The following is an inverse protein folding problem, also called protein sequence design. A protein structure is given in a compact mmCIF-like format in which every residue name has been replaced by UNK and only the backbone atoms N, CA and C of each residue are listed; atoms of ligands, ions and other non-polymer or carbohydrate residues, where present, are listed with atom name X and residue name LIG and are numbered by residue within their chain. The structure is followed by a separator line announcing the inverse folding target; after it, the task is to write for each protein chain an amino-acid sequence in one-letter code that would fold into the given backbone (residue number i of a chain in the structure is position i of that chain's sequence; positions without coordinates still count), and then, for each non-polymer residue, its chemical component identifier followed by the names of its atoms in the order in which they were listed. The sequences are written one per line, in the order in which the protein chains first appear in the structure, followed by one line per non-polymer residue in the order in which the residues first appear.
data_IF_648250669887
#
_entry.id   IF_648250669887
#
_cell.length_a   1.000
_cell.length_b   1.000
_cell.length_c   1.000
_cell.angle_alpha   90.00
_cell.angle_beta   90.00
_cell.angle_gamma   90.00
#
_symmetry.space_group_name_H-M   'P 1'
#
loop_
_entity.id
_entity.type
_entity.pdbx_description
1 polymer ?
#
# COMPACT_ATOMS: atom_id res chain seq x y z
N UNK A 1 -21.91 16.08 17.61
CA UNK A 1 -21.47 14.77 17.96
C UNK A 1 -20.22 14.52 18.24
N UNK A 2 -19.45 13.57 19.09
CA UNK A 2 -17.80 13.24 19.37
C UNK A 2 -17.33 13.48 17.83
N UNK A 3 -16.22 13.92 17.82
CA UNK A 3 -15.69 13.98 16.88
C UNK A 3 -15.01 12.62 16.47
N UNK A 4 -15.42 12.09 15.31
CA UNK A 4 -14.80 10.69 14.78
C UNK A 4 -13.67 10.42 14.61
N UNK A 5 -13.53 8.95 14.97
CA UNK A 5 -11.55 8.98 15.29
C UNK A 5 -11.60 7.98 13.63
N UNK A 6 -10.53 8.10 13.12
CA UNK A 6 -10.30 7.11 12.16
C UNK A 6 -9.22 6.59 11.38
N UNK A 7 -9.18 5.46 12.03
CA UNK A 7 -7.99 4.63 12.43
C UNK A 7 -7.89 3.14 11.08
N UNK A 8 -8.58 4.14 9.90
CA UNK A 8 -8.43 2.86 8.63
C UNK A 8 -7.86 4.20 7.47
N UNK A 9 -6.30 4.38 7.96
CA UNK A 9 -5.85 4.99 6.62
C UNK A 9 -4.96 4.18 5.85
N UNK A 10 -4.76 2.67 5.82
CA UNK A 10 -4.30 2.03 5.28
C UNK A 10 -5.24 1.45 3.79
N UNK A 11 -6.89 1.71 3.85
CA UNK A 11 -8.08 1.87 2.57
C UNK A 11 -7.79 3.03 2.45
N UNK A 12 -7.77 4.14 2.64
CA UNK A 12 -7.72 5.30 2.14
C UNK A 12 -7.17 6.49 3.49
N UNK A 13 -6.68 7.94 2.80
CA UNK A 13 -6.22 9.01 3.95
C UNK A 13 -7.07 10.01 3.65
N UNK A 14 -7.41 10.94 4.95
CA UNK A 14 -8.11 12.30 4.57
C UNK A 14 -6.94 12.82 3.73
N UNK A 15 -7.53 13.78 2.69
CA UNK A 15 -6.35 15.19 2.43
C UNK A 15 -6.07 16.00 2.76
N UNK A 16 -4.70 15.83 2.97
CA UNK A 16 -4.28 17.39 3.41
C UNK A 16 -4.37 18.65 2.89
N UNK A 17 -5.05 19.30 3.84
CA UNK A 17 -5.45 20.95 3.47
C UNK A 17 -4.78 22.06 2.49
N UNK A 18 -2.76 21.47 2.51
CA UNK A 18 -2.06 21.80 1.91
C UNK A 18 -1.86 21.15 0.07
N UNK A 19 -2.39 20.11 0.29
CA UNK A 19 -2.75 19.65 -1.40
C UNK A 19 -4.12 19.83 -1.61
N UNK A 20 -5.16 20.13 -1.56
CA UNK A 20 -6.28 20.65 -2.14
C UNK A 20 -6.33 22.11 -2.09
N UNK A 21 -5.32 23.42 -1.67
CA UNK A 21 -4.51 24.42 -1.76
C UNK A 21 -4.22 24.29 -3.61
N UNK A 22 -3.21 23.36 -3.55
CA UNK A 22 -2.50 22.98 -4.66
C UNK A 22 -3.06 22.47 -5.79
N UNK A 23 -3.96 22.01 -5.36
CA UNK A 23 -5.11 21.38 -6.89
C UNK A 23 -6.04 22.37 -7.05
N UNK A 24 -6.58 23.51 -6.00
CA UNK A 24 -8.09 24.05 -6.73
C UNK A 24 -7.70 25.03 -7.90
N UNK A 25 -6.30 25.57 -7.89
CA UNK A 25 -6.16 26.29 -9.22
C UNK A 25 -6.31 25.63 -10.66
N UNK A 26 -5.94 24.10 -10.89
CA UNK A 26 -5.94 23.91 -11.76
C UNK A 26 -7.21 23.47 -12.19
N UNK A 27 -8.18 23.30 -10.99
CA UNK A 27 -9.50 22.77 -11.45
C UNK A 27 -10.51 24.02 -11.93
N UNK A 28 -9.95 25.29 -11.72
CA UNK A 28 -11.17 26.21 -11.58
C UNK A 28 -10.16 27.11 -12.99
N UNK A 29 -9.44 27.55 -13.05
CA UNK A 29 -8.11 28.42 -13.05
C UNK A 29 -7.32 28.39 -14.41
N UNK A 30 -6.71 27.04 -14.02
CA UNK A 30 -6.07 26.81 -15.34
C UNK A 30 -6.00 25.69 -15.75
N UNK A 31 -6.90 25.81 -16.53
CA UNK A 31 -7.68 24.49 -17.20
C UNK A 31 -6.77 23.83 -18.24
N UNK A 32 -6.00 24.26 -18.88
CA UNK A 32 -5.45 24.06 -19.84
C UNK A 32 -4.51 22.69 -19.92
N UNK A 33 -4.95 22.43 -21.88
CA UNK A 33 -4.49 20.88 -22.14
C UNK A 33 -2.28 21.00 -22.06
N UNK A 34 -1.89 20.33 -21.13
CA UNK A 34 -0.72 20.20 -20.95
C UNK A 34 0.14 20.17 -22.49
N UNK A 35 -0.63 19.71 -23.01
CA UNK A 35 0.30 19.05 -24.91
C UNK A 35 0.17 20.37 -25.71
N UNK A 36 -0.46 21.66 -25.36
CA UNK A 36 -1.06 22.66 -26.16
C UNK A 36 0.26 23.49 -26.06
N UNK A 37 0.77 24.53 -26.90
CA UNK A 37 1.78 25.27 -27.23
C UNK A 37 1.48 26.81 -26.71
N UNK A 38 0.34 27.12 -26.63
CA UNK A 38 0.14 28.59 -26.06
C UNK A 38 0.21 28.28 -24.37
N UNK A 39 -0.10 30.11 -23.97
CA UNK A 39 0.20 30.10 -22.42
C UNK A 39 -0.49 29.07 -21.90
N UNK A 40 -1.74 28.70 -21.46
CA UNK A 40 -2.49 28.23 -20.66
C UNK A 40 -1.80 26.19 -20.66
N UNK A 41 -2.01 25.97 -21.90
CA UNK A 41 -1.00 24.66 -22.34
C UNK A 41 0.44 24.60 -21.35
N UNK A 42 1.22 26.14 -21.57
CA UNK A 42 2.65 25.92 -21.04
C UNK A 42 2.22 25.97 -19.39
N UNK A 43 1.53 26.39 -18.83
CA UNK A 43 0.97 26.99 -17.51
C UNK A 43 0.85 25.10 -16.91
N UNK A 44 -0.26 24.55 -17.81
CA UNK A 44 -0.43 23.15 -17.61
C UNK A 44 0.75 22.28 -17.19
N UNK A 45 1.65 22.49 -18.47
CA UNK A 45 2.94 21.34 -18.43
C UNK A 45 4.20 21.91 -17.38
N UNK A 46 3.82 23.10 -16.76
CA UNK A 46 5.11 23.71 -16.01
C UNK A 46 4.60 22.80 -14.52
N UNK A 47 3.08 22.62 -14.47
CA UNK A 47 2.63 22.16 -13.12
C UNK A 47 2.63 21.07 -12.64
N UNK A 48 2.90 19.95 -14.67
CA UNK A 48 3.08 18.49 -14.50
C UNK A 48 4.89 18.28 -14.16
N UNK A 49 5.39 19.27 -14.33
CA UNK A 49 6.59 19.14 -14.37
C UNK A 49 7.42 19.08 -13.04
N UNK A 50 6.77 20.31 -12.57
CA UNK A 50 7.29 20.81 -11.11
C UNK A 50 6.29 19.13 -10.40
N UNK A 51 5.26 19.12 -10.41
CA UNK A 51 4.76 17.98 -9.83
C UNK A 51 5.83 16.46 -9.79
N UNK A 52 5.74 16.44 -11.10
CA UNK A 52 6.98 14.59 -11.38
C UNK A 52 8.35 15.17 -10.66
N UNK A 53 9.02 16.10 -10.51
CA UNK A 53 10.38 16.60 -10.09
C UNK A 53 9.98 16.58 -8.32
N UNK A 54 8.66 16.80 -7.81
CA UNK A 54 8.20 16.42 -6.39
C UNK A 54 8.01 14.77 -5.62
N UNK A 55 7.56 14.32 -7.07
CA UNK A 55 7.60 12.72 -6.99
C UNK A 55 8.56 12.08 -7.01
N UNK A 56 9.75 12.62 -7.80
CA UNK A 56 10.74 11.95 -7.86
C UNK A 56 11.71 12.22 -6.56
N UNK A 57 11.75 13.64 -6.31
CA UNK A 57 12.69 13.67 -4.74
C UNK A 57 12.15 12.56 -3.71
N UNK A 58 10.93 12.21 -3.58
CA UNK A 58 10.33 11.35 -2.81
C UNK A 58 10.94 9.98 -2.71
N UNK A 59 11.43 9.65 -3.68
CA UNK A 59 12.61 8.61 -3.99
C UNK A 59 13.91 8.82 -4.53
N UNK A 60 14.61 9.76 -4.20
CA UNK A 60 15.86 10.37 -4.65
C UNK A 60 16.10 9.79 -6.32
N UNK A 61 15.21 9.84 -7.34
CA UNK A 61 15.28 9.45 -8.50
C UNK A 61 14.79 10.71 -9.27
N UNK A 62 15.41 10.00 -10.58
CA UNK A 62 15.17 11.66 -11.81
C UNK A 62 13.85 11.84 -12.25
N UNK A 63 13.38 13.28 -13.00
CA UNK A 63 12.20 13.37 -13.28
C UNK A 63 11.44 12.65 -14.10
N UNK A 64 12.07 12.37 -14.74
CA UNK A 64 12.18 11.26 -16.53
C UNK A 64 12.03 10.12 -16.31
N UNK A 65 12.03 9.16 -14.90
CA UNK A 65 11.64 7.96 -14.37
C UNK A 65 10.57 7.99 -13.90
N UNK A 66 9.94 9.12 -13.35
CA UNK A 66 8.32 9.47 -12.90
C UNK A 66 7.16 9.39 -14.46
N UNK A 67 6.48 8.28 -14.09
CA UNK A 67 5.34 8.12 -14.94
C UNK A 67 4.12 8.02 -14.23
N UNK A 68 3.09 9.04 -14.38
CA UNK A 68 1.74 9.12 -14.10
C UNK A 68 0.58 8.26 -14.09
N UNK A 69 0.41 8.03 -13.60
CA UNK A 69 -0.88 7.01 -13.61
C UNK A 69 -2.53 7.04 -12.87
N UNK A 70 -3.12 6.85 -13.38
CA UNK A 70 -5.17 6.84 -12.42
C UNK A 70 -4.78 6.12 -11.29
N UNK A 71 -3.98 5.24 -10.92
CA UNK A 71 -4.19 4.73 -9.62
C UNK A 71 -2.47 4.27 -9.28
N UNK A 72 -2.32 3.45 -8.36
CA UNK A 72 -1.29 2.34 -7.83
C UNK A 72 -1.28 1.18 -8.53
N UNK A 73 -3.17 0.82 -8.29
CA UNK A 73 -3.33 -0.76 -8.95
C UNK A 73 -3.43 -0.68 -10.97
N UNK A 74 -3.54 0.67 -11.59
CA UNK A 74 -2.61 1.23 -13.20
C UNK A 74 -1.08 1.12 -12.80
N UNK A 75 -0.66 1.49 -11.50
CA UNK A 75 0.76 1.05 -11.14
C UNK A 75 1.73 0.00 -11.70
N UNK A 76 0.49 -1.07 -10.52
CA UNK A 76 1.57 -1.71 -10.43
C UNK A 76 0.96 -3.22 -11.80
N UNK A 77 -0.24 -2.50 -12.87
CA UNK A 77 -0.31 -3.16 -13.90
C UNK A 77 0.59 -2.86 -15.04
N UNK A 78 0.84 -1.51 -15.03
CA UNK A 78 1.87 -1.14 -16.10
C UNK A 78 2.94 -1.46 -15.25
N UNK A 79 3.66 -2.15 -14.45
CA UNK A 79 4.58 -2.20 -14.45
C UNK A 79 5.15 -3.85 -14.73
N UNK A 80 3.74 -4.70 -13.90
CA UNK A 80 4.50 -5.98 -14.79
C UNK A 80 3.76 -6.52 -15.82
N UNK A 81 2.70 -5.68 -16.84
CA UNK A 81 2.28 -5.93 -18.00
C UNK A 81 3.29 -5.77 -18.88
N UNK A 82 3.91 -3.62 -18.49
CA UNK A 82 4.90 -3.43 -19.33
C UNK A 82 6.32 -4.05 -20.01
N UNK A 83 6.88 -4.79 -18.69
CA UNK A 83 7.83 -5.60 -18.58
C UNK A 83 8.08 -6.82 -19.32
N UNK A 84 6.90 -7.49 -18.64
CA UNK A 84 6.50 -8.74 -19.41
C UNK A 84 6.06 -8.84 -20.94
N UNK A 85 5.41 -7.81 -21.74
CA UNK A 85 5.04 -7.75 -23.10
C UNK A 85 6.35 -7.29 -23.86
N UNK A 86 7.13 -6.26 -23.12
CA UNK A 86 8.40 -6.21 -23.70
C UNK A 86 9.33 -7.36 -23.92
N UNK A 87 9.41 -7.78 -22.90
CA UNK A 87 10.51 -9.31 -23.04
C UNK A 87 9.86 -10.75 -23.74
N UNK A 88 8.50 -10.36 -24.18
CA UNK A 88 7.76 -11.48 -24.63
C UNK A 88 7.29 -12.23 -23.39
N UNK A 89 5.86 -12.94 -23.44
CA UNK A 89 5.12 -13.16 -22.45
C UNK A 89 5.08 -14.35 -22.40
N UNK A 90 5.12 -15.16 -23.57
CA UNK A 90 5.44 -16.23 -23.57
C UNK A 90 6.85 -17.51 -23.53
N UNK A 91 7.14 -18.01 -22.44
CA UNK A 91 8.18 -18.56 -21.71
C UNK A 91 8.77 -17.87 -21.61
N UNK A 92 8.52 -17.08 -20.43
CA UNK A 92 8.93 -15.95 -19.17
C UNK A 92 8.28 -16.43 -18.11
N UNK A 93 8.88 -15.68 -16.74
CA UNK A 93 9.03 -16.20 -15.47
C UNK A 93 8.88 -14.85 -14.61
N UNK A 94 7.66 -14.76 -13.59
CA UNK A 94 7.45 -13.77 -12.76
C UNK A 94 7.69 -14.65 -11.42
N UNK A 95 8.55 -13.79 -10.57
CA UNK A 95 8.53 -14.21 -9.06
C UNK A 95 8.00 -13.33 -8.32
N UNK A 96 6.92 -13.65 -7.48
CA UNK A 96 6.13 -12.75 -6.80
C UNK A 96 5.49 -13.31 -5.28
N UNK A 97 4.91 -12.64 -4.03
CA UNK A 97 4.89 -12.88 -2.79
C UNK A 97 3.36 -13.62 -3.14
N UNK A 98 3.62 -14.29 -1.93
CA UNK A 98 1.96 -14.82 -1.75
C UNK A 98 0.57 -14.08 -1.18
N UNK A 99 1.65 -12.85 -0.45
CA UNK A 99 0.87 -11.45 0.44
C UNK A 99 0.73 -10.39 -0.57
N UNK A 100 0.58 -10.52 -1.81
CA UNK A 100 0.40 -9.37 -2.92
C UNK A 100 -0.66 -8.54 -2.54
N UNK A 101 -0.70 -7.51 -2.83
CA UNK A 101 -2.40 -6.52 -3.41
C UNK A 101 -2.71 -7.46 -4.44
N UNK A 102 -4.65 -7.58 -4.55
CA UNK A 102 -4.84 -8.30 -5.44
C UNK A 102 -4.44 -7.94 -6.83
N UNK A 103 -3.97 -6.07 -6.65
CA UNK A 103 -3.67 -5.79 -8.11
C UNK A 103 -2.55 -6.66 -8.74
N UNK A 104 -1.37 -7.01 -8.32
CA UNK A 104 -0.59 -7.85 -8.33
C UNK A 104 -0.89 -9.23 -8.68
N UNK A 105 -1.92 -10.07 -7.82
CA UNK A 105 -2.21 -11.26 -7.78
C UNK A 105 -2.89 -11.33 -9.18
N UNK A 106 -3.84 -10.11 -9.51
CA UNK A 106 -4.85 -10.49 -10.50
C UNK A 106 -4.12 -10.62 -12.02
N UNK A 107 -2.97 -9.64 -11.82
CA UNK A 107 -2.36 -9.33 -13.04
C UNK A 107 -1.51 -10.37 -13.89
N UNK A 108 -0.70 -11.09 -12.28
CA UNK A 108 -0.38 -12.31 -12.30
C UNK A 108 -1.20 -13.64 -13.10
N UNK A 109 -2.35 -13.91 -12.75
CA UNK A 109 -3.27 -14.91 -13.18
C UNK A 109 -3.58 -14.75 -14.58
N UNK A 110 -3.73 -13.08 -14.79
CA UNK A 110 -4.40 -12.55 -16.09
C UNK A 110 -2.81 -12.76 -17.19
N UNK A 111 -1.54 -13.13 -17.19
CA UNK A 111 -0.77 -12.88 -17.24
C UNK A 111 -0.01 -14.02 -18.06
N UNK A 112 -0.74 -15.17 -16.90
CA UNK A 112 -0.74 -16.83 -16.61
C UNK A 112 -1.86 -17.42 -17.97
N UNK A 113 -2.44 -16.77 -18.06
CA UNK A 113 -3.79 -17.22 -19.36
C UNK A 113 -2.45 -17.17 -20.52
N UNK A 114 -1.89 -16.33 -20.71
CA UNK A 114 -1.19 -15.70 -21.82
C UNK A 114 -0.04 -16.71 -21.81
N UNK A 115 0.74 -17.21 -21.13
CA UNK A 115 1.15 -18.66 -21.36
C UNK A 115 3.03 -17.60 -19.97
N UNK A 116 2.65 -16.91 -19.30
CA UNK A 116 3.61 -17.03 -18.01
C UNK A 116 3.47 -17.45 -17.49
N UNK A 117 4.57 -18.04 -17.26
CA UNK A 117 5.11 -18.69 -15.63
C UNK A 117 5.07 -18.04 -14.47
N UNK A 118 4.37 -18.15 -13.34
CA UNK A 118 4.50 -17.71 -12.01
C UNK A 118 5.27 -18.45 -11.20
N UNK A 119 5.98 -17.62 -10.01
CA UNK A 119 5.94 -18.25 -8.68
C UNK A 119 5.90 -17.60 -7.56
N UNK A 120 4.94 -17.98 -6.74
CA UNK A 120 4.30 -17.35 -5.79
C UNK A 120 5.18 -17.93 -4.55
N UNK A 121 6.33 -16.63 -4.01
CA UNK A 121 6.98 -16.78 -2.76
C UNK A 121 6.13 -17.01 -1.54
N UNK A 122 6.37 -18.60 -0.51
CA UNK A 122 5.93 -18.25 0.59
C UNK A 122 6.04 -17.06 1.50
N UNK A 123 6.11 -16.50 2.60
CA UNK A 123 6.52 -16.00 3.65
C UNK A 123 6.53 -16.59 4.65
N UNK A 124 7.06 -16.24 5.80
CA UNK A 124 6.98 -16.82 7.80
C UNK A 124 5.25 -16.49 8.42
N UNK A 125 5.65 -16.73 9.19
CA UNK A 125 4.08 -16.46 10.16
C UNK A 125 4.09 -14.99 10.35
N UNK A 126 5.45 -14.39 10.43
CA UNK A 126 5.08 -12.83 10.61
C UNK A 126 5.52 -12.28 9.27
N UNK A 127 5.01 -13.03 7.63
CA UNK A 127 4.63 -11.96 6.27
C UNK A 127 6.04 -11.69 5.86
N UNK A 128 7.26 -12.18 6.54
CA UNK A 128 8.58 -11.85 6.09
C UNK A 128 9.02 -12.70 4.87
N UNK A 129 9.38 -12.51 3.50
CA UNK A 129 9.47 -12.83 2.02
C UNK A 129 11.29 -13.38 2.60
N UNK A 130 11.76 -15.02 2.81
CA UNK A 130 12.74 -15.14 2.92
C UNK A 130 13.64 -15.66 1.49
N UNK A 131 14.76 -14.45 1.35
CA UNK A 131 15.55 -14.01 0.90
C UNK A 131 16.21 -15.02 -0.06
N UNK A 132 16.66 -16.19 0.42
CA UNK A 132 17.15 -17.54 -0.09
C UNK A 132 15.71 -18.44 -0.80
N UNK A 133 14.73 -18.31 -0.89
CA UNK A 133 13.45 -18.89 -1.12
C UNK A 133 13.45 -17.87 -2.87
N UNK A 134 13.86 -16.40 -2.74
CA UNK A 134 13.61 -15.86 -3.59
C UNK A 134 15.46 -16.32 -4.84
N UNK A 135 16.39 -16.38 -4.09
CA UNK A 135 17.11 -16.69 -4.91
C UNK A 135 17.32 -18.31 -5.56
N UNK A 136 16.28 -19.01 -4.56
CA UNK A 136 15.76 -20.41 -5.37
C UNK A 136 14.96 -20.19 -6.53
N UNK A 137 14.14 -19.77 -6.34
CA UNK A 137 12.72 -19.35 -7.31
C UNK A 137 13.43 -18.92 -8.84
N UNK A 138 14.43 -18.08 -8.85
CA UNK A 138 15.15 -17.57 -9.86
C UNK A 138 15.71 -18.12 -11.11
N UNK A 139 15.47 -18.11 -11.85
CA UNK A 139 15.87 -19.00 -12.99
C UNK A 139 16.14 -18.26 -14.30
N UNK A 140 16.56 -18.60 -15.80
CA UNK A 140 16.95 -18.25 -16.51
C UNK A 140 16.32 -17.25 -17.51
N UNK A 141 14.46 -18.02 -17.58
CA UNK A 141 13.66 -17.13 -18.01
C UNK A 141 12.88 -16.25 -17.00
N UNK A 142 13.18 -16.04 -15.67
CA UNK A 142 12.81 -14.98 -14.70
C UNK A 142 13.31 -13.51 -15.63
N UNK A 143 12.29 -12.99 -16.11
CA UNK A 143 11.99 -11.27 -16.27
C UNK A 143 11.92 -10.06 -15.02
N UNK A 144 11.25 -10.99 -14.20
CA UNK A 144 10.76 -9.62 -13.06
C UNK A 144 10.67 -10.65 -12.05
N UNK A 145 10.84 -9.63 -10.17
CA UNK A 145 10.91 -10.08 -9.34
C UNK A 145 9.41 -8.88 -8.98
N UNK A 146 8.62 -9.17 -8.70
CA UNK A 146 7.72 -8.08 -7.83
C UNK A 146 7.24 -8.46 -6.15
N UNK A 147 7.79 -7.79 -5.49
CA UNK A 147 7.57 -7.73 -3.64
C UNK A 147 7.23 -6.69 -3.89
N UNK A 148 6.07 -6.18 -3.02
CA UNK A 148 5.48 -5.20 -1.99
C UNK A 148 6.63 -5.00 -1.07
N UNK A 149 6.41 -3.38 -0.59
CA UNK A 149 7.75 -3.12 0.32
C UNK A 149 6.96 -3.55 1.32
N UNK A 150 5.75 -3.07 1.54
CA UNK A 150 5.20 -3.24 3.23
C UNK A 150 3.70 -3.98 3.02
N UNK A 151 3.18 -4.54 3.33
CA UNK A 151 1.67 -5.43 3.70
C UNK A 151 0.75 -4.36 4.02
N UNK A 152 -0.42 -4.68 3.46
CA UNK A 152 -1.51 -3.83 3.70
C UNK A 152 -2.85 -4.05 4.90
N UNK A 153 -1.86 -5.44 4.91
CA UNK A 153 -3.35 -6.18 6.37
C UNK A 153 -2.06 -6.31 7.73
N UNK A 154 -1.15 -6.75 6.86
CA UNK A 154 -0.14 -6.57 8.40
C UNK A 154 0.97 -5.43 9.10
N UNK A 155 1.14 -4.96 7.98
CA UNK A 155 1.80 -4.01 7.92
C UNK A 155 3.56 -4.23 8.33
N UNK A 156 3.69 -5.58 8.03
CA UNK A 156 5.37 -6.07 7.80
C UNK A 156 5.93 -5.67 7.07
N UNK A 157 7.17 -4.68 7.06
CA UNK A 157 7.92 -4.61 6.04
C UNK A 157 8.84 -5.41 5.64
N UNK A 158 9.33 -5.69 4.20
CA UNK A 158 9.88 -6.76 3.89
C UNK A 158 11.09 -6.15 3.37
N UNK A 159 12.01 -7.35 3.23
CA UNK A 159 13.90 -6.40 3.32
C UNK A 159 14.42 -6.23 1.78
N UNK A 160 13.59 -5.58 1.34
CA UNK A 160 12.85 -4.77 -0.25
C UNK A 160 14.80 -4.40 -0.85
N UNK A 161 15.90 -4.07 -0.08
CA UNK A 161 17.24 -3.41 -0.74
C UNK A 161 17.94 -4.99 -0.77
N UNK A 162 18.04 -5.92 0.08
CA UNK A 162 18.10 -7.63 -0.24
C UNK A 162 17.55 -8.32 -0.79
N UNK A 163 16.18 -8.35 -1.20
CA UNK A 163 15.36 -8.92 -2.27
C UNK A 163 16.02 -8.12 -3.92
N UNK A 164 16.04 -7.09 -3.86
CA UNK A 164 16.52 -6.36 -5.29
C UNK A 164 17.90 -7.00 -5.54
N UNK A 165 18.96 -6.49 -4.37
CA UNK A 165 20.14 -7.06 -4.75
C UNK A 165 20.19 -8.60 -5.10
N UNK A 166 19.24 -9.45 -4.45
CA UNK A 166 19.36 -10.90 -5.38
C UNK A 166 19.06 -10.21 -6.87
N UNK A 167 17.93 -10.24 -7.31
CA UNK A 167 17.32 -9.93 -8.74
C UNK A 167 18.40 -9.53 -9.14
N UNK A 168 19.02 -8.19 -8.61
CA UNK A 168 20.30 -7.89 -9.67
C UNK A 168 21.23 -8.46 -10.08
N UNK A 169 22.08 -9.69 -9.05
CA UNK A 169 22.96 -10.21 -9.52
C UNK A 169 22.98 -11.21 -10.17
N UNK A 170 20.87 -11.57 -10.66
CA UNK A 170 20.64 -12.40 -11.34
C UNK A 170 20.34 -11.57 -12.89
N UNK A 171 20.61 -10.56 -12.85
CA UNK A 171 20.08 -9.72 -14.12
C UNK A 171 18.89 -9.66 -14.47
N UNK A 172 18.31 -9.58 -13.20
CA UNK A 172 16.53 -9.54 -13.33
C UNK A 172 16.07 -8.09 -12.69
N UNK A 173 15.50 -7.49 -13.47
CA UNK A 173 14.36 -6.74 -13.44
C UNK A 173 13.64 -6.22 -11.92
N UNK A 174 13.79 -5.90 -10.70
CA UNK A 174 13.10 -6.07 -9.38
C UNK A 174 11.66 -4.54 -9.45
N UNK A 175 10.76 -5.17 -9.32
CA UNK A 175 9.78 -4.20 -8.86
C UNK A 175 9.24 -4.26 -8.05
N UNK A 176 8.71 -3.23 -6.95
CA UNK A 176 8.13 -2.97 -5.53
C UNK A 176 6.54 -2.19 -5.78
N UNK A 177 5.94 -2.75 -5.27
CA UNK A 177 4.39 -1.90 -4.71
C UNK A 177 4.93 -1.41 -3.71
N UNK A 178 4.84 -0.02 -3.11
CA UNK A 178 5.44 0.38 -2.56
C UNK A 178 3.87 1.42 -1.98
N UNK A 179 2.85 0.87 -2.29
CA UNK A 179 1.47 1.79 -2.21
C UNK A 179 1.55 2.52 -0.80
N UNK A 180 1.37 1.15 0.26
CA UNK A 180 1.40 1.46 1.63
C UNK A 180 2.83 1.92 2.48
N UNK A 181 3.79 2.15 1.69
CA UNK A 181 5.31 2.41 2.12
C UNK A 181 5.73 3.69 1.77
N UNK A 182 5.59 3.98 0.63
CA UNK A 182 5.52 5.59 0.29
C UNK A 182 5.48 6.29 1.02
N UNK A 183 6.38 7.24 1.10
CA UNK A 183 6.14 8.60 2.53
C UNK A 183 5.74 8.10 3.92
N UNK A 184 5.95 6.74 3.94
CA UNK A 184 6.05 6.27 5.44
C UNK A 184 7.33 5.94 5.62
N UNK A 185 8.26 5.27 5.04
CA UNK A 185 9.41 4.92 5.12
C UNK A 185 10.65 5.19 3.61
N UNK A 186 11.70 5.14 3.82
CA UNK A 186 12.61 6.04 3.01
C UNK A 186 12.98 5.04 1.77
N UNK A 187 12.84 5.29 0.81
CA UNK A 187 13.69 4.77 0.09
C UNK A 187 14.53 5.93 -1.16
N UNK A 188 15.78 5.23 -1.54
CA UNK A 188 16.42 5.80 -2.52
C UNK A 188 16.70 4.93 -3.60
N UNK A 189 16.47 5.28 -4.48
CA UNK A 189 16.79 4.29 -5.63
C UNK A 189 18.18 4.41 -6.33
N UNK A 190 19.06 5.47 -5.98
CA UNK A 190 20.02 5.79 -6.37
C UNK A 190 21.18 4.53 -5.82
N UNK A 191 20.73 4.06 -4.47
CA UNK A 191 21.80 3.47 -3.96
C UNK A 191 20.72 1.63 -3.35
N UNK A 192 19.36 1.73 -3.66
CA UNK A 192 18.47 0.51 -3.94
C UNK A 192 18.43 0.06 -5.32
N UNK A 193 18.57 -1.33 -5.43
CA UNK A 193 18.49 -1.61 -7.33
C UNK A 193 17.33 -2.32 -7.19
N UNK A 194 16.10 -0.96 -6.96
CA UNK A 194 14.98 -1.22 -7.37
C UNK A 194 14.40 -0.46 -8.83
N UNK A 195 14.08 -1.38 -10.15
CA UNK A 195 13.94 -1.03 -10.99
C UNK A 195 12.95 0.13 -11.33
N UNK A 196 11.43 -0.75 -10.82
CA UNK A 196 10.11 -0.54 -10.76
C UNK A 196 9.55 -0.10 -9.51
N UNK A 197 8.77 0.95 -9.11
CA UNK A 197 8.25 1.85 -7.94
C UNK A 197 6.70 1.65 -8.04
N UNK A 198 5.54 1.38 -7.62
CA UNK A 198 4.42 1.99 -8.04
C UNK A 198 3.84 2.68 -6.74
N UNK A 199 3.30 3.77 -6.58
CA UNK A 199 2.44 4.35 -5.12
C UNK A 199 1.23 4.99 -6.00
N UNK A 200 0.24 5.08 -4.67
CA UNK A 200 -0.86 5.94 -5.10
C UNK A 200 -1.30 7.08 -4.07
N UNK A 201 -1.82 8.34 -4.81
CA UNK A 201 -1.59 9.35 -4.21
C UNK A 201 -2.56 9.32 -2.63
N UNK A 202 -4.08 8.88 -2.66
CA UNK A 202 -4.75 8.61 -1.88
C UNK A 202 -4.23 7.78 -0.33
N UNK A 203 -2.94 7.42 -0.56
CA UNK A 203 -2.07 6.70 0.73
C UNK A 203 -0.89 7.18 1.19
N UNK A 204 -1.41 8.90 0.47
CA UNK A 204 -0.25 10.23 1.02
C UNK A 204 -0.54 10.94 1.46
N UNK A 205 -2.16 11.11 2.07
CA UNK A 205 -3.10 12.22 1.96
C UNK A 205 -2.82 13.15 0.94
N UNK A 206 -3.07 12.52 -0.56
CA UNK A 206 -3.01 13.48 -1.78
C UNK A 206 -4.63 12.97 -2.32
N UNK A 207 -5.05 13.08 -3.78
CA UNK A 207 -6.11 12.73 -3.92
C UNK A 207 -6.42 11.24 -4.40
N UNK A 208 -7.26 10.81 -4.47
CA UNK A 208 -7.73 9.74 -5.38
C UNK A 208 -7.31 9.82 -6.59
N UNK A 209 -7.93 8.58 -7.88
CA UNK A 209 -7.71 8.69 -9.10
C UNK A 209 -6.51 9.18 -9.81
N UNK A 210 -5.04 9.47 -8.79
CA UNK A 210 -3.88 9.36 -9.06
C UNK A 210 -3.11 8.61 -8.72
N UNK A 211 -2.23 8.27 -9.71
CA UNK A 211 -0.71 7.08 -8.91
C UNK A 211 0.61 7.95 -9.66
N UNK A 212 1.52 6.88 -9.07
CA UNK A 212 2.87 6.80 -10.39
C UNK A 212 3.47 5.72 -10.57
N UNK A 213 4.18 5.46 -11.28
CA UNK A 213 4.85 4.38 -11.53
C UNK A 213 6.46 4.53 -11.44
N UNK A 214 6.98 4.66 -10.90
CA UNK A 214 8.87 4.73 -10.85
C UNK A 214 9.63 3.90 -11.99
N UNK A 215 10.13 4.11 -12.71
CA UNK A 215 10.62 3.86 -14.06
C UNK A 215 12.29 4.05 -13.66
N UNK A 216 13.22 3.25 -13.21
CA UNK A 216 14.44 3.16 -13.49
C UNK A 216 14.87 3.45 -15.40
N UNK A 217 15.42 4.62 -15.20
CA UNK A 217 16.81 4.53 -16.88
C UNK A 217 16.96 3.39 -17.39
N UNK A 218 16.38 3.37 -18.47
CA UNK A 218 16.94 2.16 -19.59
C UNK A 218 16.19 0.86 -19.49
N UNK A 219 15.00 0.71 -18.51
CA UNK A 219 14.05 0.22 -18.39
C UNK A 219 12.88 0.06 -19.58
N UNK A 220 12.98 -0.93 -20.20
CA UNK A 220 11.68 -0.77 -20.90
C UNK A 220 10.24 -1.18 -21.13
N UNK A 221 9.29 -0.15 -21.06
CA UNK A 221 7.67 -0.32 -20.62
C UNK A 221 7.15 -0.45 -21.90
N UNK A 222 6.22 -1.48 -22.57
CA UNK A 222 5.21 -1.74 -23.30
C UNK A 222 3.91 -1.02 -22.46
N UNK A 223 3.62 -0.01 -23.67
CA UNK A 223 2.43 0.35 -23.22
C UNK A 223 1.24 0.16 -23.08
N UNK A 224 0.76 -0.26 -21.91
CA UNK A 224 -0.99 -0.76 -21.63
C UNK A 224 -1.77 0.24 -21.76
N UNK A 225 -1.51 1.21 -21.97
CA UNK A 225 -2.80 2.43 -22.28
C UNK A 225 -2.06 2.90 -23.52
N UNK A 226 -1.95 2.49 -24.91
CA UNK A 226 -1.40 3.22 -25.90
C UNK A 226 -2.68 4.37 -26.65
N UNK A 227 -2.02 5.20 -26.93
CA UNK A 227 -2.64 6.71 -27.42
C UNK A 227 -1.88 7.91 -27.98
N UNK A 228 -1.85 8.48 -27.83
CA UNK A 228 -1.71 10.13 -27.63
C UNK A 228 -0.29 10.77 -27.36
N UNK A 229 0.75 9.99 -26.97
CA UNK A 229 2.00 9.67 -26.98
C UNK A 229 2.32 10.77 -25.13
N UNK A 230 1.57 11.04 -24.59
CA UNK A 230 1.31 11.88 -23.44
C UNK A 230 2.51 10.20 -22.34
N UNK A 231 2.72 11.13 -21.25
CA UNK A 231 3.82 10.31 -20.45
C UNK A 231 4.90 9.96 -21.41
N UNK A 232 5.60 10.15 -22.21
CA UNK A 232 6.47 9.67 -23.20
C UNK A 232 6.26 8.44 -23.78
N UNK A 233 5.14 7.97 -24.00
CA UNK A 233 4.60 7.09 -24.98
C UNK A 233 4.45 5.85 -24.11
N UNK A 234 4.74 5.99 -22.76
CA UNK A 234 4.26 4.97 -21.87
C UNK A 234 3.20 4.69 -20.77
N UNK A 235 2.26 5.84 -20.90
CA UNK A 235 0.79 6.10 -20.77
C UNK A 235 -0.08 7.32 -21.18
N UNK A 236 -0.45 6.87 -22.39
CA UNK A 236 -1.33 7.88 -22.82
C UNK A 236 -2.60 8.30 -22.43
N UNK A 237 -2.95 9.17 -23.02
CA UNK A 237 -4.40 10.11 -22.30
C UNK A 237 -4.03 11.70 -21.79
N UNK A 238 -4.93 12.37 -21.50
CA UNK A 238 -4.66 14.10 -21.22
C UNK A 238 -5.03 13.55 -19.98
N UNK A 239 -3.39 14.34 -19.23
CA UNK A 239 -2.81 14.62 -18.00
C UNK A 239 -3.83 15.21 -16.66
N UNK A 240 -4.28 14.52 -15.69
CA UNK A 240 -5.15 15.25 -14.97
C UNK A 240 -4.46 15.80 -14.29
N UNK A 241 -4.25 17.09 -14.99
CA UNK A 241 -3.30 18.40 -13.97
C UNK A 241 -3.20 18.75 -12.42
N UNK A 242 -4.91 18.86 -12.39
CA UNK A 242 -5.06 18.82 -11.04
C UNK A 242 -4.49 17.34 -9.68
N UNK A 243 -5.28 16.75 -10.18
CA UNK A 243 -4.34 15.53 -9.08
C UNK A 243 -2.84 15.35 -9.74
N UNK A 244 -2.71 15.64 -10.48
CA UNK A 244 -0.70 15.39 -10.26
C UNK A 244 -0.14 16.56 -9.82
N UNK A 245 -0.75 17.85 -9.70
CA UNK A 245 -0.51 18.69 -9.06
C UNK A 245 -0.59 18.38 -7.23
N UNK A 246 -1.83 17.51 -6.83
CA UNK A 246 -2.26 16.95 -5.69
C UNK A 246 -1.10 16.29 -5.30
N UNK A 247 -0.90 14.95 -6.15
CA UNK A 247 -0.07 14.34 -5.40
C UNK A 247 1.59 14.51 -5.58
N UNK A 248 2.23 15.76 -6.34
CA UNK A 248 3.56 16.25 -6.04
C UNK A 248 3.44 17.08 -4.76
N UNK A 249 2.43 17.83 -4.72
CA UNK A 249 2.24 18.42 -3.21
C UNK A 249 2.29 17.52 -2.23
N UNK A 250 1.93 16.13 -1.90
CA UNK A 250 1.47 15.04 -0.87
C UNK A 250 3.02 14.68 -1.27
N UNK A 251 3.74 14.24 -2.07
CA UNK A 251 5.03 13.59 -1.90
C UNK A 251 5.70 14.71 -1.21
N UNK A 252 6.22 15.90 -1.77
CA UNK A 252 6.94 16.76 -1.20
C UNK A 252 6.71 17.02 0.55
N UNK A 253 5.27 16.97 1.03
CA UNK A 253 4.91 17.27 2.54
C UNK A 253 5.29 15.80 2.34
N UNK A 254 5.44 14.45 2.03
CA UNK A 254 5.50 13.30 2.96
C UNK A 254 7.24 12.99 3.19
N UNK A 255 8.26 13.61 2.27
CA UNK A 255 9.40 13.39 2.10
C UNK A 255 9.88 14.60 3.44
N UNK A 256 9.12 15.89 3.73
CA UNK A 256 9.61 16.81 4.46
C UNK A 256 9.20 16.00 5.49
N UNK A 257 7.89 15.55 5.99
CA UNK A 257 7.30 15.48 7.34
C UNK A 257 7.92 14.22 7.81
N UNK A 258 7.96 13.22 6.46
CA UNK A 258 8.44 11.58 7.49
C UNK A 258 9.16 11.09 8.54
N UNK A 259 10.37 11.59 8.94
CA UNK A 259 11.00 11.71 9.80
C UNK A 259 9.80 11.58 11.71
N UNK A 260 9.64 12.98 11.56
CA UNK A 260 8.92 13.59 12.50
C UNK A 260 7.30 12.66 12.72
N UNK A 261 7.29 12.74 11.55
CA UNK A 261 5.84 11.94 11.97
C UNK A 261 5.85 10.00 11.92
N UNK A 262 6.73 9.66 11.23
CA UNK A 262 7.10 8.06 11.45
C UNK A 262 7.39 7.71 13.28
N UNK A 263 8.36 8.48 13.56
CA UNK A 263 8.34 8.99 15.42
C UNK A 263 7.32 9.01 15.59
N UNK A 264 6.29 10.24 15.60
CA UNK A 264 4.92 10.49 16.27
C UNK A 264 3.93 9.08 16.08
N UNK A 265 4.24 8.67 14.88
CA UNK A 265 3.30 7.64 14.33
C UNK A 265 3.42 5.88 15.47
N UNK A 266 5.16 6.08 15.42
CA UNK A 266 5.68 4.68 16.29
C UNK A 266 5.24 4.82 17.68
N UNK A 267 5.17 5.88 18.26
CA UNK A 267 4.43 6.14 19.50
C UNK A 267 3.96 5.54 20.17
N UNK A 268 2.41 6.49 18.93
CA UNK A 268 1.17 5.51 18.87
C UNK A 268 0.66 4.58 18.75
N UNK A 269 1.42 4.24 17.84
CA UNK A 269 1.68 2.70 17.68
C UNK A 269 1.66 1.77 18.95
N UNK A 270 3.09 1.62 18.99
CA UNK A 270 3.78 0.76 20.30
C UNK A 270 2.84 1.51 21.55
N UNK A 271 2.29 2.40 22.00
CA UNK A 271 1.29 2.37 23.17
C UNK A 271 0.00 1.39 22.55
N UNK A 272 -0.51 1.47 21.92
CA UNK A 272 -1.80 0.72 21.36
C UNK A 272 -1.70 -1.33 21.39
N UNK A 273 -0.15 -1.10 20.94
CA UNK A 273 0.10 -2.84 20.88
C UNK A 273 -0.06 -2.74 22.03
N UNK A 274 1.00 -2.24 23.32
CA UNK A 274 1.19 -2.51 24.51
C UNK A 274 0.00 -2.82 25.22
N UNK A 275 -0.90 -1.87 25.12
CA UNK A 275 -1.72 -1.91 25.81
C UNK A 275 -3.08 -2.65 26.00
N UNK A 276 -3.41 -2.65 24.32
CA UNK A 276 -4.37 -3.41 23.94
C UNK A 276 -4.53 -5.21 24.83
N UNK A 277 -2.97 -6.05 24.74
CA UNK A 277 -3.28 -6.47 25.04
C UNK A 277 -3.52 -7.01 26.92
N UNK A 278 -2.78 -5.69 27.36
CA UNK A 278 -3.06 -5.69 28.44
C UNK A 278 -4.40 -5.66 29.13
N UNK A 279 -5.75 -4.84 28.36
CA UNK A 279 -6.93 -4.89 28.97
C UNK A 279 -7.75 -5.98 28.17
N UNK A 280 -7.76 -6.41 27.06
CA UNK A 280 -7.92 -7.64 26.53
C UNK A 280 -6.77 -8.93 26.51
N UNK A 281 -7.83 -9.76 27.75
CA UNK A 281 -7.11 -10.90 27.50
C UNK A 281 -7.28 -11.66 26.21
N UNK A 282 -6.35 -12.49 25.44
CA UNK A 282 -6.40 -13.16 24.86
C UNK A 282 -6.61 -12.44 23.23
N UNK A 283 -5.60 -11.45 23.17
CA UNK A 283 -5.15 -10.46 22.54
C UNK A 283 -4.16 -10.56 21.96
N UNK A 284 -3.64 -10.36 20.79
CA UNK A 284 -2.73 -10.72 19.42
C UNK A 284 -2.07 -10.00 19.11
N UNK A 285 -0.96 -9.72 18.56
CA UNK A 285 -0.13 -8.61 17.30
C UNK A 285 0.09 -10.08 16.35
N UNK A 286 -0.49 -9.48 15.04
CA UNK A 286 -0.28 -10.01 14.15
C UNK A 286 0.44 -9.47 13.01
N UNK A 287 1.76 -10.22 12.44
CA UNK A 287 2.78 -9.40 11.57
C UNK A 287 3.93 -9.44 12.62
N UNK A 288 5.57 -8.99 11.83
CA UNK A 288 6.18 -8.89 12.60
C UNK A 288 6.21 -7.59 13.68
N UNK A 289 7.02 -7.62 14.76
CA UNK A 289 6.72 -7.17 16.00
C UNK A 289 6.96 -5.65 15.35
N UNK A 290 8.44 -5.13 14.98
CA UNK A 290 9.54 -4.54 15.00
C UNK A 290 9.55 -3.85 13.36
N UNK A 291 9.93 -5.14 12.37
CA UNK A 291 9.67 -4.60 11.25
C UNK A 291 8.33 -4.09 10.50
N UNK A 292 7.83 -3.10 10.71
CA UNK A 292 6.48 -3.02 10.60
C UNK A 292 6.42 -1.34 10.42
N UNK A 293 5.32 -1.16 9.59
CA UNK A 293 5.17 0.21 9.02
C UNK A 293 4.49 1.51 10.84
N UNK A 294 5.33 2.41 10.25
CA UNK A 294 4.33 3.16 11.48
C UNK A 294 3.49 3.27 12.31
N UNK A 295 2.68 3.48 11.97
CA UNK A 295 0.70 3.53 12.41
C UNK A 295 0.56 2.44 11.96
N UNK A 296 1.03 1.60 11.56
CA UNK A 296 0.26 0.21 11.13
C UNK A 296 0.05 -0.94 12.00
N UNK A 297 -1.27 -1.30 12.53
CA UNK A 297 -1.42 -2.56 13.56
C UNK A 297 -2.15 -3.81 12.45
N UNK A 298 -2.13 -5.40 12.97
CA UNK A 298 -3.29 -6.29 13.26
C UNK A 298 -3.46 -6.83 13.99
N UNK A 299 -4.21 -7.17 14.96
CA UNK A 299 -4.57 -7.48 15.99
C UNK A 299 -5.17 -8.88 15.77
N UNK A 300 -5.33 -10.30 15.98
CA UNK A 300 -6.28 -11.63 16.46
C UNK A 300 -6.59 -11.35 18.21
N UNK A 301 -8.12 -12.00 18.20
CA UNK A 301 -8.38 -12.30 19.54
C UNK A 301 -9.27 -14.05 19.47
N UNK A 302 -8.27 -14.50 20.57
CA UNK A 302 -8.74 -15.87 20.38
C UNK A 302 -10.28 -15.78 21.70
N UNK A 303 -11.24 -16.27 21.02
CA UNK A 303 -12.42 -16.52 21.47
C UNK A 303 -13.06 -15.76 20.77
N UNK A 304 -12.63 -15.17 19.76
CA UNK A 304 -14.14 -14.07 18.45
C UNK A 304 -13.46 -14.01 17.83
N UNK A 305 -12.53 -15.46 16.96
CA UNK A 305 -12.77 -15.82 15.41
C UNK A 305 -13.61 -15.71 14.60
N UNK A 306 -13.80 -15.42 13.37
CA UNK A 306 -15.12 -15.15 12.49
C UNK A 306 -15.90 -13.40 12.31
N UNK A 307 -15.76 -12.85 14.04
CA UNK A 307 -16.14 -11.83 14.88
C UNK A 307 -16.02 -10.35 14.57
N UNK A 308 -14.79 -10.53 13.40
CA UNK A 308 -14.42 -9.09 13.28
C UNK A 308 -15.33 -8.00 12.36
N UNK A 309 -16.49 -7.69 11.64
CA UNK A 309 -17.17 -7.47 11.28
C UNK A 309 -18.35 -7.15 12.40
N UNK A 310 -18.71 -7.77 13.27
CA UNK A 310 -19.89 -7.69 14.22
C UNK A 310 -18.70 -6.44 15.41
N UNK A 311 -17.63 -6.83 15.65
CA UNK A 311 -16.51 -5.90 16.22
C UNK A 311 -16.32 -4.32 15.73
N UNK A 312 -16.40 -4.55 14.19
CA UNK A 312 -16.11 -3.28 13.53
C UNK A 312 -17.43 -2.93 13.51
N UNK A 313 -18.95 -3.31 13.58
CA UNK A 313 -20.20 -2.19 13.59
C UNK A 313 -20.85 -1.75 14.78
N UNK A 314 -19.91 -2.56 16.11
CA UNK A 314 -19.78 -2.02 17.65
C UNK A 314 -19.10 -0.76 17.70
N UNK A 315 -17.63 -0.95 17.44
CA UNK A 315 -16.73 0.08 17.04
C UNK A 315 -17.56 1.94 16.48
N UNK A 316 -18.02 1.40 14.93
CA UNK A 316 -18.44 2.37 14.27
C UNK A 316 -19.62 3.00 15.08
N UNK A 317 -20.61 2.40 15.84
CA UNK A 317 -21.72 3.29 16.73
C UNK A 317 -21.17 4.27 17.52
N UNK A 318 -19.69 3.98 18.32
CA UNK A 318 -18.96 4.41 19.27
C UNK A 318 -18.42 5.74 18.09
N UNK A 319 -18.62 5.79 16.93
CA UNK A 319 -17.61 6.80 16.40
C UNK A 319 -16.16 6.34 16.22
N UNK A 320 -15.80 5.47 16.17
CA UNK A 320 -14.90 4.54 15.75
C UNK A 320 -14.42 3.75 14.27
N UNK A 321 -14.08 4.35 13.21
CA UNK A 321 -13.60 4.01 11.72
C UNK A 321 -12.32 2.97 11.62
N UNK A 322 -12.18 1.64 11.64
CA UNK A 322 -11.50 0.75 11.56
C UNK A 322 -11.68 -0.46 10.74
N UNK A 323 -10.57 -1.03 10.23
CA UNK A 323 -11.00 -2.58 9.48
C UNK A 323 -10.94 -3.42 10.02
N UNK A 324 -11.25 -4.56 9.23
CA UNK A 324 -10.30 -6.02 9.66
C UNK A 324 -9.51 -6.41 8.15
N UNK A 325 -8.97 -7.40 9.01
CA UNK A 325 -7.62 -8.40 8.29
C UNK A 325 -8.48 -8.35 6.48
N UNK A 326 -9.28 -8.72 6.13
CA UNK A 326 -10.12 -9.18 5.10
C UNK A 326 -10.89 -8.12 4.34
N UNK A 327 -10.24 -6.54 4.33
CA UNK A 327 -10.77 -5.33 4.25
C UNK A 327 -10.81 -4.89 2.85
N UNK A 328 -9.97 -5.73 1.95
CA UNK A 328 -10.46 -5.96 0.55
C UNK A 328 -11.31 -6.85 0.03
N UNK A 329 -12.07 -7.37 0.65
CA UNK A 329 -13.33 -7.85 0.71
C UNK A 329 -14.60 -7.27 0.97
N UNK A 330 -14.56 -6.25 0.41
CA UNK A 330 -16.66 -5.69 0.93
C UNK A 330 -17.04 -5.88 -0.20
N UNK A 331 -16.71 -6.71 -1.38
CA UNK A 331 -17.23 -7.35 -2.41
C UNK A 331 -17.36 -9.04 -2.59
N UNK A 332 -16.39 -9.67 -1.50
CA UNK A 332 -16.15 -10.68 -1.43
C UNK A 332 -16.72 -10.88 0.40
N UNK A 333 -17.78 -10.46 0.90
CA UNK A 333 -18.47 -10.67 2.33
C UNK A 333 -18.10 -11.78 3.14
N UNK A 334 -17.04 -12.30 3.76
CA UNK A 334 -17.01 -13.71 4.60
C UNK A 334 -15.91 -14.67 3.92
N UNK A 335 -15.06 -14.30 2.59
CA UNK A 335 -14.00 -14.86 2.49
C UNK A 335 -12.88 -14.66 3.51
N UNK A 336 -11.79 -15.58 3.73
CA UNK A 336 -10.50 -15.15 4.46
C UNK A 336 -9.62 -14.45 3.96
N UNK A 337 -8.99 -13.34 4.16
CA UNK A 337 -8.03 -12.84 3.91
C UNK A 337 -6.74 -14.13 3.34
N UNK A 338 -6.53 -14.21 2.41
CA UNK A 338 -5.43 -14.51 1.62
C UNK A 338 -3.78 -14.02 2.21
N UNK A 339 -3.49 -12.99 2.82
CA UNK A 339 -2.55 -12.46 3.37
C UNK A 339 -2.61 -13.51 4.69
N UNK A 340 -3.34 -13.83 5.96
CA UNK A 340 -3.52 -14.30 6.68
C UNK A 340 -3.25 -15.73 6.81
N UNK A 341 -4.07 -16.83 6.12
CA UNK A 341 -3.96 -17.55 5.08
C UNK A 341 -2.50 -17.74 5.21
N UNK A 342 -1.80 -17.12 4.31
CA UNK A 342 -0.10 -16.68 4.06
C UNK A 342 0.61 -17.17 5.32
N UNK A 343 0.17 -16.67 6.15
CA UNK A 343 0.81 -16.26 7.28
C UNK A 343 0.46 -17.87 8.58
N UNK A 344 -0.20 -18.43 7.76
CA UNK A 344 -0.57 -19.92 8.07
C UNK A 344 -1.29 -19.66 9.49
N UNK A 345 -2.59 -18.79 9.59
CA UNK A 345 -3.83 -19.05 10.31
C UNK A 345 -4.88 -19.76 9.47
N UNK A 346 -5.38 -20.36 10.23
CA UNK A 346 -6.46 -20.74 9.77
C UNK A 346 -8.26 -19.80 9.03
N UNK A 347 -9.13 -20.44 7.66
CA UNK A 347 -9.97 -19.09 7.76
C UNK A 347 -10.67 -18.77 8.78
N UNK A 348 -11.15 -19.40 9.73
CA UNK A 348 -11.92 -18.59 10.81
C UNK A 348 -11.01 -17.47 11.70
N UNK A 349 -10.13 -17.89 11.93
CA UNK A 349 -9.03 -17.11 12.73
C UNK A 349 -8.59 -15.50 11.69
N UNK A 350 -8.33 -16.14 10.55
CA UNK A 350 -8.18 -14.88 8.97
C UNK A 350 -9.77 -13.52 9.38
N UNK A 351 -10.63 -14.39 8.97
CA UNK A 351 -11.83 -13.72 9.80
C UNK A 351 -12.37 -12.95 10.66
N UNK A 352 -11.05 -13.27 12.03
CA UNK A 352 -11.37 -12.51 13.25
C UNK A 352 -10.56 -11.42 13.55
N UNK A 353 -9.81 -10.93 12.39
CA UNK A 353 -8.71 -10.11 12.78
C UNK A 353 -9.27 -8.75 12.53
N UNK A 354 -8.81 -7.44 13.31
CA UNK A 354 -8.44 -5.94 13.13
C UNK A 354 -7.26 -5.51 12.91
N UNK A 355 -7.60 -4.66 12.01
CA UNK A 355 -6.33 -3.53 11.14
C UNK A 355 -6.76 -2.31 11.80
N UNK A 356 -5.93 -1.62 12.38
CA UNK A 356 -5.69 -0.52 13.18
C UNK A 356 -5.02 0.26 12.12
N UNK A 357 -4.72 0.89 11.47
CA UNK A 357 -3.70 2.18 10.86
C UNK A 357 -4.00 3.83 10.53
N UNK A 358 -3.17 4.26 11.42
CA UNK A 358 -2.87 5.56 11.97
C UNK A 358 -2.39 6.76 10.58
N UNK A 359 -2.83 7.83 10.78
CA UNK A 359 -2.45 8.66 9.71
C UNK A 359 -2.16 10.08 10.61
N UNK A 360 -1.48 11.05 9.55
CA UNK A 360 -1.14 12.52 10.00
C UNK A 360 -2.04 12.92 10.76
N UNK A 361 -3.62 12.70 11.11
CA UNK A 361 -4.25 13.61 11.49
C UNK A 361 -4.66 12.87 12.57
N UNK A 362 -4.26 11.65 13.29
CA UNK A 362 -4.17 10.65 14.71
C UNK A 362 -3.46 11.52 16.00
N UNK A 363 -3.98 11.62 16.90
CA UNK A 363 -3.41 11.65 18.18
C UNK A 363 -3.22 10.70 19.43
N UNK A 364 -2.48 10.88 20.40
CA UNK A 364 -2.42 9.91 21.30
C UNK A 364 -3.90 10.04 22.13
N UNK A 365 -4.83 11.10 22.20
CA UNK A 365 -5.72 11.16 22.72
C UNK A 365 -6.57 10.16 22.43
N UNK A 366 -6.99 10.12 21.17
CA UNK A 366 -7.58 9.61 20.02
C UNK A 366 -7.70 7.86 20.76
N UNK A 367 -6.22 7.65 20.76
CA UNK A 367 -5.72 6.48 21.18
C UNK A 367 -5.95 5.78 22.29
N UNK A 368 -6.40 6.38 23.12
CA UNK A 368 -6.29 6.56 24.87
C UNK A 368 -7.88 6.07 24.91
N UNK A 369 -8.76 7.32 24.23
CA UNK A 369 -10.33 6.73 24.08
C UNK A 369 -10.58 5.71 23.10
N UNK A 370 -9.82 5.13 22.16
CA UNK A 370 -10.12 3.80 21.14
C UNK A 370 -10.10 2.38 22.93
N UNK A 371 -8.96 2.56 23.47
CA UNK A 371 -8.46 1.59 24.21
C UNK A 371 -9.67 1.55 25.73
N UNK A 372 -10.53 2.73 25.38
CA UNK A 372 -11.97 2.67 27.11
C UNK A 372 -12.65 1.87 26.23
N UNK A 373 -13.15 2.14 24.91
CA UNK A 373 -13.93 1.43 23.97
C UNK A 373 -13.76 -0.43 23.85
N UNK A 374 -12.83 -0.29 23.03
CA UNK A 374 -12.20 -1.63 22.32
C UNK A 374 -12.51 -2.87 23.44
N UNK A 375 -12.24 -2.46 24.87
CA UNK A 375 -12.30 -4.03 25.77
C UNK A 375 -13.97 -3.87 26.03
N UNK A 376 -15.19 -3.02 26.07
CA UNK A 376 -16.05 -3.51 26.13
C UNK A 376 -16.74 -3.76 25.01
N UNK A 377 -16.58 -3.63 23.75
CA UNK A 377 -16.98 -3.67 22.77
C UNK A 377 -16.36 -5.37 22.36
N UNK A 378 -15.64 -5.95 22.77
CA UNK A 378 -15.12 -7.29 22.86
C UNK A 378 -15.95 -8.13 23.66
N UNK A 379 -16.11 -7.62 24.90
CA UNK A 379 -16.95 -7.50 25.73
C UNK A 379 -17.89 -8.48 25.33
N UNK A 380 -18.88 -7.13 24.66
CA UNK A 380 -20.30 -7.51 24.15
C UNK A 380 -20.60 -8.50 23.31
N UNK A 381 -19.27 -8.99 22.32
CA UNK A 381 -19.30 -10.37 21.32
C UNK A 381 -18.76 -11.27 22.12
N UNK A 382 -18.01 -11.70 23.23
CA UNK A 382 -17.88 -12.52 23.60
C UNK A 382 -19.15 -13.54 24.17
N UNK A 383 -19.52 -14.64 23.90
CA UNK A 383 -20.41 -15.59 24.23
C UNK A 383 -20.46 -15.59 26.43
N UNK A 384 -21.43 -15.13 26.87
CA UNK A 384 -21.71 -15.28 27.59
C UNK A 384 -21.34 -16.58 28.37
N UNK A 385 -19.96 -16.98 28.94
CA UNK A 385 -20.31 -18.78 29.42
C UNK A 385 -21.04 -18.40 29.94
N UNK A 386 -22.37 -19.42 30.44
CA UNK A 386 -23.27 -19.96 30.81
C UNK A 386 -22.26 -20.73 32.30
N UNK A 387 -21.85 -19.91 33.65
CA UNK A 387 -21.65 -20.88 34.25
C UNK A 387 -22.22 -22.08 34.32
N UNK A 388 -21.87 -23.40 34.07
CA UNK A 388 -22.44 -24.47 34.45
C UNK A 388 -22.46 -24.42 36.16
N UNK A 389 -23.48 -24.62 36.47
CA UNK A 389 -24.07 -24.85 38.01
C UNK A 389 -23.75 -26.45 38.20
N UNK A 390 -22.67 -26.40 39.01
CA UNK A 390 -22.35 -27.59 39.74
C UNK A 390 -23.62 -27.72 40.52
N UNK A 391 -23.67 -28.87 39.80
CA UNK A 391 -25.01 -29.54 40.80
C UNK A 391 -24.74 -31.13 41.27
#
# INVERSE_FOLDING_TARGET
MPERIYFDNAATTAPDPRVLDAMQPYLARFWGNPSSLYAEGRQAREAVDRARAQVAGLFAAEPDEIVFTGSGTEADNLALQGVLLAAGVSGSHLVTSAIEHPAVLACCRQLERLGLAVSELPVDGQGLVDPADLEKAIRPETRLVSIMAANNVVGTIQPIAELAQIARRRGVLFHTDAVQAAGKIAFDTRTQPIDLLSLSGHKLHGPKGIGALYVRAGVELWPILPGGGQERGRRSGTENVAAIAGLGRAAEIAAADRPGEAARLVRIRDHLIESIPAKIDNAYLIGHRWRRLPGHICLGFDGLEGEAIKLLLELDKEGIAISSGSACSAIHAGQPSHVLEALGFDALKARGSLRISLGRFNTLEEADRFLEVLPRAVASLRPIRRLAKAG
#
